data_IF_937789702698
#
_entry.id   IF_937789702698
#
_cell.length_a   1.000
_cell.length_b   1.000
_cell.length_c   1.000
_cell.angle_alpha   90.00
_cell.angle_beta   90.00
_cell.angle_gamma   90.00
#
_symmetry.space_group_name_H-M   'P 1'
#
loop_
_entity.id
_entity.type
_entity.pdbx_description
1 polymer ?
#
# COMPACT_ATOMS: atom_id res chain seq x y z
N UNK A 1 -12.39 -22.76 13.70
CA UNK A 1 -11.63 -23.05 11.86
C UNK A 1 -11.23 -22.04 11.76
N UNK A 2 -9.73 -21.93 10.56
CA UNK A 2 -9.08 -21.32 10.05
C UNK A 2 -9.80 -20.73 8.50
N UNK A 3 -10.53 -20.00 8.23
CA UNK A 3 -11.15 -19.28 7.20
C UNK A 3 -10.09 -19.46 6.46
N UNK A 4 -10.74 -19.92 4.84
CA UNK A 4 -9.72 -20.26 4.27
C UNK A 4 -9.33 -18.53 3.36
N UNK A 5 -7.96 -18.00 3.89
CA UNK A 5 -7.80 -16.61 3.35
C UNK A 5 -7.17 -16.62 1.78
N UNK A 6 -8.58 -15.37 1.58
CA UNK A 6 -8.07 -15.54 -0.06
C UNK A 6 -6.83 -14.73 -0.32
N UNK A 7 -6.06 -15.32 -1.35
CA UNK A 7 -5.23 -14.55 -1.70
C UNK A 7 -5.37 -13.35 -2.31
N UNK A 8 -4.11 -12.73 -1.15
CA UNK A 8 -3.91 -11.32 -1.22
C UNK A 8 -3.52 -10.75 -2.90
N UNK A 9 -4.19 -9.16 -3.28
CA UNK A 9 -3.39 -8.84 -4.32
C UNK A 9 -2.22 -8.85 -4.33
N UNK A 10 -1.20 -8.77 -5.29
CA UNK A 10 -0.01 -8.25 -5.07
C UNK A 10 0.41 -7.04 -6.03
N UNK A 11 0.76 -6.21 -5.43
CA UNK A 11 1.10 -4.50 -5.82
C UNK A 11 2.53 -4.22 -6.48
N UNK A 12 2.73 -3.96 -7.14
CA UNK A 12 3.68 -3.53 -7.83
C UNK A 12 4.38 -2.04 -7.46
N UNK A 13 5.41 -2.04 -7.15
CA UNK A 13 5.46 -0.40 -6.64
C UNK A 13 6.37 0.23 -7.70
N UNK A 14 5.95 1.38 -7.95
CA UNK A 14 6.79 2.28 -9.15
C UNK A 14 7.15 3.27 -8.46
N UNK A 15 8.47 3.64 -7.95
CA UNK A 15 9.30 4.67 -7.26
C UNK A 15 10.18 5.27 -8.18
N UNK A 16 10.39 5.02 -9.12
CA UNK A 16 11.49 5.61 -10.16
C UNK A 16 11.10 5.54 -11.90
N UNK A 17 11.61 6.54 -12.77
CA UNK A 17 11.11 6.25 -13.88
C UNK A 17 11.39 4.97 -14.42
N UNK A 18 12.54 4.39 -14.03
CA UNK A 18 13.17 3.02 -14.71
C UNK A 18 11.65 2.01 -14.34
N UNK A 19 11.82 1.94 -12.86
CA UNK A 19 10.70 1.17 -12.55
C UNK A 19 9.09 1.06 -13.44
N UNK A 20 9.05 1.84 -13.60
CA UNK A 20 7.90 2.43 -14.53
C UNK A 20 8.36 2.24 -16.20
N UNK A 21 9.41 2.31 -16.86
CA UNK A 21 9.93 1.86 -17.88
C UNK A 21 10.02 -0.02 -17.89
N UNK A 22 10.18 -0.60 -16.80
CA UNK A 22 10.63 -1.99 -16.73
C UNK A 22 9.62 -2.47 -16.57
N UNK A 23 8.45 -2.03 -15.94
CA UNK A 23 6.52 -2.75 -15.71
C UNK A 23 6.55 -3.67 -16.96
N UNK A 24 6.52 -3.11 -17.71
CA UNK A 24 6.11 -3.74 -18.93
C UNK A 24 6.73 -5.04 -19.20
N UNK A 25 7.80 -5.00 -19.27
CA UNK A 25 8.69 -5.84 -19.72
C UNK A 25 8.65 -7.53 -18.53
N UNK A 26 7.98 -7.00 -17.06
CA UNK A 26 7.26 -7.96 -16.21
C UNK A 26 6.40 -8.73 -16.56
N UNK A 27 6.20 -9.78 -16.52
CA UNK A 27 4.81 -10.51 -16.58
C UNK A 27 3.96 -10.44 -15.85
N UNK A 28 2.42 -9.84 -16.91
CA UNK A 28 1.24 -9.64 -16.17
C UNK A 28 0.23 -10.36 -15.02
N UNK A 29 1.38 -11.79 -14.92
CA UNK A 29 0.87 -12.41 -13.95
C UNK A 29 1.31 -12.48 -12.67
N UNK A 30 2.51 -11.71 -12.46
CA UNK A 30 3.46 -11.37 -11.64
C UNK A 30 3.07 -10.49 -10.15
N UNK A 31 1.64 -9.62 -10.64
CA UNK A 31 1.01 -8.60 -10.05
C UNK A 31 -0.32 -8.44 -10.37
N UNK A 32 -1.24 -8.10 -9.36
CA UNK A 32 -2.54 -7.46 -10.24
C UNK A 32 -2.91 -5.76 -10.20
N UNK A 33 -2.28 -5.36 -9.54
CA UNK A 33 -1.89 -3.93 -9.83
C UNK A 33 -0.44 -3.13 -9.22
N UNK A 34 -0.28 -1.80 -9.75
CA UNK A 34 0.79 -0.71 -9.25
C UNK A 34 0.25 -0.11 -8.38
N UNK A 35 1.15 0.48 -7.77
CA UNK A 35 1.43 1.64 -6.51
C UNK A 35 2.21 3.00 -7.34
N UNK A 36 2.01 3.65 -7.82
CA UNK A 36 2.44 5.05 -8.18
C UNK A 36 2.77 5.87 -7.18
N UNK A 37 4.34 5.55 -6.93
CA UNK A 37 4.87 6.88 -5.41
C UNK A 37 5.32 8.13 -6.25
N UNK A 38 3.93 9.18 -6.13
CA UNK A 38 3.89 10.46 -6.79
C UNK A 38 5.13 11.28 -6.40
N UNK A 39 5.05 11.15 -5.26
CA UNK A 39 6.36 11.80 -3.95
C UNK A 39 7.43 11.65 -4.94
N UNK A 40 8.20 10.55 -5.35
CA UNK A 40 9.45 10.10 -6.18
C UNK A 40 9.11 10.57 -7.26
N UNK A 41 8.28 10.70 -7.67
CA UNK A 41 8.11 10.72 -9.41
C UNK A 41 8.14 12.28 -9.83
N UNK A 42 7.94 12.32 -8.75
CA UNK A 42 8.06 14.43 -8.75
C UNK A 42 8.89 15.36 -10.23
N UNK A 43 10.12 15.00 -10.39
CA UNK A 43 11.01 15.60 -11.25
C UNK A 43 10.92 14.56 -12.47
N UNK A 44 9.70 13.80 -12.76
CA UNK A 44 9.20 13.02 -13.98
C UNK A 44 8.59 13.83 -14.81
N UNK A 45 8.67 13.65 -16.10
CA UNK A 45 8.01 14.28 -17.34
C UNK A 45 6.10 14.72 -17.12
N UNK A 46 6.34 15.99 -17.56
CA UNK A 46 4.52 16.50 -17.39
C UNK A 46 4.06 15.66 -18.22
N UNK A 47 4.49 14.58 -19.38
CA UNK A 47 3.81 13.62 -20.48
C UNK A 47 3.50 12.30 -18.92
N UNK A 48 3.94 12.18 -17.43
CA UNK A 48 4.21 10.93 -17.12
C UNK A 48 2.37 10.56 -16.39
N UNK A 49 1.44 11.42 -16.35
CA UNK A 49 0.16 10.84 -15.69
C UNK A 49 -0.67 10.52 -17.51
N UNK A 50 -0.28 10.77 -18.59
CA UNK A 50 -0.76 10.27 -20.38
C UNK A 50 -0.37 8.91 -20.07
N UNK A 51 1.12 8.86 -20.10
CA UNK A 51 1.60 7.17 -19.85
C UNK A 51 1.19 6.34 -18.76
N UNK A 52 0.81 6.94 -17.67
CA UNK A 52 0.24 5.88 -16.66
C UNK A 52 -1.02 5.35 -17.32
N UNK A 53 -2.28 6.46 -17.95
CA UNK A 53 -3.31 6.13 -18.36
C UNK A 53 -3.05 4.87 -19.36
N UNK A 54 -2.04 4.81 -19.84
CA UNK A 54 -1.71 3.59 -20.76
C UNK A 54 -1.51 2.43 -20.18
N UNK A 55 -0.89 1.97 -19.46
CA UNK A 55 -0.65 0.86 -18.67
C UNK A 55 -2.64 0.69 -18.21
N UNK A 56 -2.31 -1.00 -18.66
CA UNK A 56 -3.63 -1.43 -18.39
C UNK A 56 -3.91 -2.30 -17.01
N UNK A 57 -3.03 -1.68 -16.29
CA UNK A 57 -3.21 -2.32 -14.35
C UNK A 57 -4.17 -1.38 -13.89
N UNK A 58 -4.67 -2.30 -12.87
CA UNK A 58 -5.59 -0.67 -11.80
C UNK A 58 -4.29 -0.27 -10.71
N UNK A 59 -4.48 1.13 -10.52
CA UNK A 59 -3.49 2.16 -9.69
C UNK A 59 -3.42 2.30 -8.39
N UNK A 60 -2.88 2.38 -7.56
CA UNK A 60 -2.79 3.55 -6.67
C UNK A 60 -2.10 4.36 -6.83
N UNK A 61 -2.55 5.62 -6.63
CA UNK A 61 -1.96 6.96 -6.46
C UNK A 61 -1.59 7.33 -4.94
N UNK A 62 -0.11 7.33 -4.73
CA UNK A 62 0.47 7.60 -3.10
C UNK A 62 1.12 9.25 -3.52
N UNK A 63 0.79 10.07 -2.82
CA UNK A 63 2.21 11.01 -2.27
C UNK A 63 2.05 10.66 -0.89
N UNK A 64 2.56 10.10 -0.74
CA UNK A 64 3.21 10.24 0.68
C UNK A 64 3.94 10.85 1.99
N UNK A 65 3.84 10.93 2.96
CA UNK A 65 3.73 11.90 3.74
C UNK A 65 4.79 11.86 4.23
N UNK A 66 5.79 12.91 4.63
CA UNK A 66 7.23 12.81 4.67
C UNK A 66 7.61 12.06 6.07
N UNK A 67 6.77 12.41 6.89
CA UNK A 67 6.57 11.87 8.61
C UNK A 67 6.28 10.43 8.22
N UNK A 68 5.54 9.91 7.18
CA UNK A 68 5.85 8.64 7.07
C UNK A 68 6.86 7.44 5.90
N UNK A 69 7.67 8.09 5.73
CA UNK A 69 8.84 7.70 4.51
C UNK A 69 8.23 8.23 3.13
N UNK A 70 7.74 9.43 3.16
CA UNK A 70 7.48 10.37 1.56
C UNK A 70 9.17 10.72 1.71
N UNK A 71 9.37 10.72 0.03
CA UNK A 71 10.58 11.36 -0.81
C UNK A 71 10.09 12.86 -0.43
N UNK A 72 11.06 13.44 -0.41
CA UNK A 72 11.18 15.45 -0.43
C UNK A 72 9.78 16.02 0.63
N UNK A 73 10.43 17.22 1.06
CA UNK A 73 9.52 18.03 1.96
C UNK A 73 8.00 18.39 0.79
N UNK A 74 7.22 17.85 0.69
CA UNK A 74 6.11 18.34 -0.15
C UNK A 74 5.03 19.50 0.79
N UNK A 75 4.49 20.32 0.90
CA UNK A 75 4.16 21.03 1.33
C UNK A 75 2.84 20.41 1.27
N UNK A 76 1.49 20.51 1.97
CA UNK A 76 0.65 19.84 2.53
C UNK A 76 -0.80 20.12 1.08
N UNK A 77 -0.39 21.32 1.01
CA UNK A 77 -1.55 22.19 -0.42
C UNK A 77 -1.14 21.42 -1.99
N UNK A 78 0.31 21.27 -1.72
CA UNK A 78 0.39 20.68 -3.54
C UNK A 78 0.94 19.28 -3.47
N UNK A 79 0.68 18.30 -1.82
CA UNK A 79 0.13 16.90 -1.79
C UNK A 79 -1.54 16.80 -2.24
N UNK A 80 -2.08 17.66 -2.10
CA UNK A 80 -3.54 17.72 -2.15
C UNK A 80 -3.49 17.99 -3.69
N UNK A 81 -3.27 18.65 -4.51
CA UNK A 81 -3.11 19.31 -6.34
C UNK A 81 -2.39 17.76 -6.90
N UNK A 82 -1.37 17.63 -6.17
CA UNK A 82 -1.12 15.86 -7.08
C UNK A 82 -2.07 15.16 -6.94
N UNK A 83 -2.48 14.65 -5.44
CA UNK A 83 -3.98 13.52 -5.49
C UNK A 83 -5.18 14.10 -6.82
N UNK A 84 -4.81 15.46 -6.69
CA UNK A 84 -6.56 15.70 -7.93
C UNK A 84 -5.85 15.57 -9.37
N UNK A 85 -4.66 15.73 -9.54
CA UNK A 85 -3.76 15.62 -10.89
C UNK A 85 -4.44 14.10 -11.10
N UNK A 86 -3.88 13.43 -10.43
CA UNK A 86 -3.71 11.70 -10.61
C UNK A 86 -5.00 10.83 -10.57
N UNK A 87 -5.87 11.68 -9.92
CA UNK A 87 -7.02 10.70 -9.50
C UNK A 87 -7.83 10.23 -10.67
N UNK A 88 -7.72 10.96 -11.91
CA UNK A 88 -8.24 10.92 -13.22
C UNK A 88 -8.15 9.36 -13.44
N UNK A 89 -6.64 9.26 -13.33
CA UNK A 89 -6.10 8.00 -14.16
C UNK A 89 -5.71 7.09 -13.39
N UNK A 90 -6.59 7.27 -11.45
CA UNK A 90 -5.70 6.10 -10.78
C UNK A 90 -7.29 5.29 -10.19
N UNK A 91 -7.22 4.02 -9.81
CA UNK A 91 -8.45 3.41 -9.51
C UNK A 91 -8.13 3.67 -7.74
N UNK A 92 -7.21 3.63 -7.30
CA UNK A 92 -6.76 3.99 -5.38
C UNK A 92 -6.33 5.28 -5.33
N UNK A 93 -6.90 5.65 -3.70
CA UNK A 93 -5.55 6.68 -3.72
C UNK A 93 -5.22 5.94 -2.20
N UNK A 94 -3.73 6.40 -1.74
CA UNK A 94 -3.41 5.85 -0.55
C UNK A 94 -3.51 7.28 0.30
N UNK A 95 -3.96 7.80 1.58
CA UNK A 95 -3.89 8.72 2.30
C UNK A 95 -3.80 7.95 3.22
N UNK A 96 -2.53 8.52 4.60
CA UNK A 96 -2.30 8.34 5.68
C UNK A 96 -3.31 8.93 6.19
N UNK A 97 -3.56 7.80 7.81
CA UNK A 97 -4.62 7.96 8.97
C UNK A 97 -4.62 8.90 9.39
N UNK A 98 -3.46 9.82 9.58
CA UNK A 98 -3.46 11.13 10.41
C UNK A 98 -3.87 12.29 9.21
N UNK A 99 -3.90 12.13 7.76
CA UNK A 99 -4.31 13.12 7.11
C UNK A 99 -5.93 13.11 6.10
N UNK A 100 -6.93 12.13 7.15
CA UNK A 100 -7.81 12.08 6.51
C UNK A 100 -8.91 13.42 6.86
N UNK A 101 -9.42 14.11 7.78
CA UNK A 101 -9.85 15.14 7.96
C UNK A 101 -9.49 16.42 6.98
N UNK A 102 -7.79 16.52 6.70
CA UNK A 102 -7.89 17.44 5.46
C UNK A 102 -8.01 16.78 4.80
N UNK A 103 -8.05 15.62 3.91
CA UNK A 103 -8.17 14.87 2.63
C UNK A 103 -9.32 15.10 2.58
N UNK A 104 -10.38 15.28 3.03
CA UNK A 104 -11.81 14.38 3.35
C UNK A 104 -12.60 15.16 1.79
N UNK A 105 -12.68 15.69 1.65
CA UNK A 105 -12.85 16.50 0.19
C UNK A 105 -12.33 15.29 -1.28
N UNK A 106 -11.53 15.04 -0.89
CA UNK A 106 -10.62 14.47 -1.41
C UNK A 106 -11.18 12.64 -1.99
N UNK A 107 -11.11 12.50 -0.23
CA UNK A 107 -11.80 10.93 -0.26
C UNK A 107 -12.98 10.95 -0.83
N UNK A 108 -13.92 12.25 -0.26
CA UNK A 108 -15.52 11.74 -1.07
C UNK A 108 -15.65 11.65 -2.34
N UNK A 109 -14.58 12.76 -3.18
CA UNK A 109 -14.99 12.80 -4.45
C UNK A 109 -14.12 11.26 -5.04
N UNK A 110 -12.98 10.79 -4.50
CA UNK A 110 -12.53 9.40 -4.65
C UNK A 110 -14.00 8.31 -4.67
N UNK A 111 -14.35 8.42 -3.65
CA UNK A 111 -15.54 7.41 -3.64
C UNK A 111 -17.07 7.51 -4.59
N UNK A 112 -16.82 8.74 -4.50
CA UNK A 112 -18.54 9.22 -5.30
C UNK A 112 -18.29 8.90 -6.87
N UNK A 113 -16.68 8.66 -7.39
CA UNK A 113 -16.44 8.20 -8.63
C UNK A 113 -16.01 7.13 -8.63
N UNK A 114 -16.53 5.95 -7.53
CA UNK A 114 -16.37 4.61 -7.46
C UNK A 114 -14.77 3.93 -7.74
N UNK A 115 -13.80 4.74 -6.92
CA UNK A 115 -12.65 4.74 -6.79
C UNK A 115 -12.42 4.13 -4.88
N UNK A 116 -11.46 3.30 -4.78
CA UNK A 116 -11.30 2.53 -3.37
C UNK A 116 -10.48 3.89 -2.77
N UNK A 117 -10.43 3.67 -1.34
CA UNK A 117 -9.41 4.31 -0.65
C UNK A 117 -8.63 3.49 0.13
N UNK A 118 -7.21 3.45 -0.02
CA UNK A 118 -6.25 3.14 1.36
C UNK A 118 -6.44 3.93 2.01
N UNK A 119 -6.54 3.44 3.45
CA UNK A 119 -6.17 4.63 4.44
C UNK A 119 -4.84 3.91 5.53
N UNK A 120 -3.75 4.28 5.09
CA UNK A 120 -2.68 4.11 5.26
C UNK A 120 -1.33 4.76 6.99
N UNK A 121 -1.09 3.60 7.16
CA UNK A 121 -0.50 4.21 8.82
C UNK A 121 1.28 3.76 8.66
N UNK A 122 2.32 4.35 8.41
CA UNK A 122 3.22 3.58 8.55
C UNK A 122 4.29 3.83 9.79
N UNK A 123 4.60 3.05 10.60
CA UNK A 123 5.78 3.03 11.23
C UNK A 123 7.09 2.40 11.52
N UNK A 124 8.18 3.47 11.18
CA UNK A 124 9.76 2.38 10.79
C UNK A 124 10.22 2.31 12.37
N UNK A 125 10.12 2.89 13.37
CA UNK A 125 10.25 2.53 14.50
C UNK A 125 10.04 1.44 15.59
N UNK A 126 9.19 0.65 15.42
CA UNK A 126 8.32 -0.20 15.94
C UNK A 126 6.86 -0.34 15.18
N UNK A 127 6.25 -1.67 15.68
CA UNK A 127 4.98 -1.94 15.63
C UNK A 127 4.49 -1.71 16.97
N UNK A 128 3.40 -0.68 16.80
CA UNK A 128 2.20 -0.10 17.66
C UNK A 128 1.63 -1.05 18.97
N UNK A 129 0.63 -1.19 19.83
CA UNK A 129 0.17 -2.12 20.64
C UNK A 129 -1.11 -3.01 19.70
N UNK A 130 -1.70 -3.74 20.00
CA UNK A 130 -2.97 -4.64 19.04
C UNK A 130 -3.77 -3.15 19.24
N UNK A 131 -4.14 -2.80 20.49
CA UNK A 131 -5.25 -1.71 21.18
C UNK A 131 -5.02 -0.34 20.32
N UNK A 132 -3.79 0.00 20.23
CA UNK A 132 -3.73 0.97 19.64
C UNK A 132 -3.74 0.99 18.14
N UNK A 133 -3.51 0.04 17.43
CA UNK A 133 -3.70 -0.50 15.87
C UNK A 133 -5.54 -0.84 15.43
N UNK A 134 -5.61 -1.09 16.51
CA UNK A 134 -7.81 -1.35 16.84
C UNK A 134 -8.30 0.27 16.71
N UNK A 135 -7.53 0.77 17.75
CA UNK A 135 -7.94 2.49 17.59
C UNK A 135 -7.86 3.34 16.13
N UNK A 136 -6.70 3.02 15.50
CA UNK A 136 -6.50 3.64 14.31
C UNK A 136 -7.20 2.95 13.46
N UNK A 137 -7.66 1.59 13.36
CA UNK A 137 -8.22 1.07 12.22
C UNK A 137 -9.76 1.73 11.92
N UNK A 138 -10.92 1.75 13.39
CA UNK A 138 -11.66 2.44 13.94
C UNK A 138 -11.33 3.51 12.92
N UNK A 139 -10.92 4.48 13.74
CA UNK A 139 -11.19 5.89 13.26
C UNK A 139 -10.29 5.91 11.57
N UNK A 140 -9.88 4.60 10.84
CA UNK A 140 -9.47 4.63 9.06
C UNK A 140 -11.60 4.46 8.64
N UNK A 141 -12.21 4.46 9.14
CA UNK A 141 -13.45 4.56 8.97
C UNK A 141 -13.79 2.61 8.17
N UNK A 142 -14.56 2.02 9.16
CA UNK A 142 -15.13 0.54 8.75
C UNK A 142 -16.35 0.45 7.45
N UNK A 143 -15.98 0.73 6.32
CA UNK A 143 -16.39 0.70 5.39
C UNK A 143 -16.15 0.22 3.95
N UNK A 144 -16.90 -0.94 3.09
CA UNK A 144 -16.67 -2.05 2.36
C UNK A 144 -15.46 -1.52 1.31
N UNK A 145 -15.23 -0.12 0.58
CA UNK A 145 -14.70 0.16 -0.19
C UNK A 145 -13.10 1.26 0.13
N UNK A 146 -13.37 0.63 1.85
CA UNK A 146 -11.48 0.91 2.15
C UNK A 146 -10.96 -0.16 2.05
N UNK A 147 -9.71 -0.01 2.32
CA UNK A 147 -8.80 -0.56 2.65
C UNK A 147 -8.07 0.01 4.00
N UNK A 148 -7.60 -0.67 4.80
CA UNK A 148 -6.98 -0.24 5.91
C UNK A 148 -5.21 -0.95 5.79
N UNK A 149 -4.55 -0.06 5.65
CA UNK A 149 -3.09 -0.53 5.37
C UNK A 149 -2.07 -0.15 6.94
N UNK A 150 -1.45 -1.17 7.38
CA UNK A 150 -0.53 -0.88 8.29
C UNK A 150 0.72 -1.57 7.95
N UNK A 151 1.95 -0.65 7.90
CA UNK A 151 3.53 -1.10 8.03
C UNK A 151 3.89 -0.62 8.76
N UNK A 152 4.72 -1.67 9.85
CA UNK A 152 5.42 -1.78 10.92
C UNK A 152 6.76 -1.86 11.15
N UNK A 153 7.90 -1.59 12.15
CA UNK A 153 8.91 -2.32 12.07
C UNK A 153 8.26 -3.21 13.00
N UNK A 154 8.65 -4.78 12.44
CA UNK A 154 9.06 -5.63 13.14
C UNK A 154 10.49 -6.43 13.46
N UNK A 155 10.75 -6.07 14.83
CA UNK A 155 11.87 -6.93 15.63
C UNK A 155 11.87 -7.96 15.84
N UNK A 156 10.61 -8.19 17.05
CA UNK A 156 10.40 -9.48 17.52
C UNK A 156 9.09 -10.31 16.95
N UNK A 157 8.88 -11.58 16.99
CA UNK A 157 7.32 -12.66 16.50
C UNK A 157 6.32 -11.63 17.20
N UNK A 158 6.72 -11.49 18.46
CA UNK A 158 5.21 -10.71 18.94
C UNK A 158 4.95 -9.14 18.16
N UNK A 159 5.64 -8.97 17.25
CA UNK A 159 5.44 -7.74 16.75
C UNK A 159 4.56 -8.05 15.59
N UNK A 160 4.95 -9.54 15.11
CA UNK A 160 4.07 -9.81 13.57
C UNK A 160 2.97 -10.46 14.02
N UNK A 161 2.81 -11.08 15.87
CA UNK A 161 1.47 -11.57 16.19
C UNK A 161 0.21 -10.66 16.26
N UNK A 162 0.86 -9.48 17.08
CA UNK A 162 0.17 -8.18 16.64
C UNK A 162 -1.06 -7.80 15.53
N UNK A 163 0.13 -7.98 14.29
CA UNK A 163 -0.24 -7.88 13.22
C UNK A 163 -1.51 -8.91 12.33
N UNK A 164 -1.18 -9.95 13.15
CA UNK A 164 -1.62 -11.33 12.55
C UNK A 164 -3.51 -10.93 13.42
N UNK A 165 -3.31 -10.29 15.09
CA UNK A 165 -4.25 -10.60 15.40
C UNK A 165 -5.23 -9.55 14.95
N UNK A 166 -4.59 -8.04 14.25
CA UNK A 166 -5.15 -7.03 13.97
C UNK A 166 -5.64 -7.65 12.49
N UNK A 167 -5.64 -8.65 11.80
CA UNK A 167 -5.92 -9.22 10.72
C UNK A 167 -7.37 -10.07 11.02
N UNK A 168 -6.89 -10.93 11.98
CA UNK A 168 -7.79 -11.95 12.34
C UNK A 168 -9.36 -11.40 13.39
N UNK A 169 -8.89 -10.60 13.88
CA UNK A 169 -10.12 -9.72 14.58
C UNK A 169 -11.08 -8.85 13.38
N UNK A 170 -10.59 -8.72 13.09
CA UNK A 170 -11.53 -8.08 11.67
C UNK A 170 -11.96 -8.76 10.10
N UNK A 171 -12.29 -10.09 10.02
CA UNK A 171 -12.22 -11.13 9.39
C UNK A 171 -13.09 -10.00 7.71
N UNK A 172 -14.39 -9.54 8.56
CA UNK A 172 -15.35 -8.76 7.32
C UNK A 172 -14.36 -7.02 7.10
N UNK A 173 -13.48 -7.00 6.85
CA UNK A 173 -12.76 -5.78 6.45
C UNK A 173 -11.68 -6.36 5.61
N UNK A 174 -11.06 -5.07 5.02
CA UNK A 174 -9.97 -5.74 4.05
C UNK A 174 -8.68 -4.64 5.03
N UNK A 175 -7.78 -5.85 5.50
CA UNK A 175 -6.67 -4.77 6.10
C UNK A 175 -5.86 -5.86 5.26
N UNK A 176 -4.52 -4.81 4.77
CA UNK A 176 -3.02 -4.70 4.46
C UNK A 176 -2.19 -4.62 5.65
N UNK A 177 -1.89 -5.73 6.18
CA UNK A 177 -0.77 -5.34 7.30
C UNK A 177 0.07 -5.97 6.71
N UNK A 178 1.67 -5.36 7.17
CA UNK A 178 3.22 -6.10 6.24
C UNK A 178 3.91 -5.30 7.28
N UNK A 179 5.13 -6.27 7.73
CA UNK A 179 6.57 -6.20 8.56
C UNK A 179 7.48 -5.29 7.77
N UNK A 180 8.33 -4.67 8.55
CA UNK A 180 9.71 -3.76 8.23
C UNK A 180 10.75 -4.77 9.11
N UNK A 181 11.91 -3.94 8.64
CA UNK A 181 13.14 -4.50 8.99
C UNK A 181 13.34 -6.03 8.88
N UNK A 182 13.99 -6.69 9.84
CA UNK A 182 14.84 -7.74 9.99
C UNK A 182 13.79 -9.08 9.69
N UNK A 183 12.71 -8.86 10.25
CA UNK A 183 11.75 -9.86 10.04
C UNK A 183 10.81 -9.45 8.98
N UNK A 184 11.17 -8.36 8.19
CA UNK A 184 10.26 -8.03 6.88
C UNK A 184 9.87 -8.94 6.25
N UNK A 185 10.60 -9.75 5.38
CA UNK A 185 10.37 -10.48 4.40
C UNK A 185 9.29 -11.35 4.70
N UNK A 186 9.60 -12.11 6.41
CA UNK A 186 8.90 -13.38 6.50
C UNK A 186 7.76 -13.06 7.20
N UNK A 187 7.53 -12.14 7.83
CA UNK A 187 6.57 -11.21 8.45
C UNK A 187 5.52 -11.15 7.28
N UNK A 188 6.14 -10.90 5.84
CA UNK A 188 5.18 -10.26 4.68
C UNK A 188 4.36 -11.55 4.00
N UNK A 189 5.30 -12.82 3.92
CA UNK A 189 4.59 -14.37 3.42
C UNK A 189 3.45 -14.70 4.63
N UNK A 190 3.89 -14.50 5.48
CA UNK A 190 3.12 -15.12 7.03
C UNK A 190 1.58 -14.17 7.23
N UNK A 191 1.96 -12.97 6.66
CA UNK A 191 0.71 -12.18 6.80
C UNK A 191 -0.08 -12.04 5.80
N UNK A 192 0.89 -12.29 4.62
CA UNK A 192 -0.03 -12.37 3.54
C UNK A 192 -0.75 -14.00 3.19
N UNK A 193 -0.60 -14.74 3.69
CA UNK A 193 -1.33 -16.31 4.12
C UNK A 193 -2.42 -16.23 5.20
N UNK A 194 -2.27 -15.44 6.33
CA UNK A 194 -3.01 -15.13 7.04
C UNK A 194 -4.12 -14.40 7.10
N UNK A 195 -4.28 -13.42 6.09
CA UNK A 195 -5.28 -12.61 5.44
C UNK A 195 -5.08 -11.32 5.01
N UNK A 196 -4.14 -10.40 4.78
CA UNK A 196 -3.48 -9.56 4.73
C UNK A 196 -4.30 -9.40 3.25
N UNK A 197 -4.69 -8.48 2.64
CA UNK A 197 -5.62 -8.50 1.33
C UNK A 197 -4.55 -8.01 0.20
N UNK A 198 -3.78 -7.26 0.48
CA UNK A 198 -2.79 -6.76 -0.33
C UNK A 198 -1.05 -6.98 -0.09
N UNK A 199 -0.42 -7.65 -0.37
CA UNK A 199 0.80 -7.61 -0.76
C UNK A 199 2.23 -6.74 -1.83
N UNK A 200 3.02 -6.12 -1.03
CA UNK A 200 3.80 -5.19 -2.21
C UNK A 200 4.88 -5.50 -2.32
N UNK A 201 5.40 -5.51 -3.30
CA UNK A 201 6.18 -6.06 -4.35
C UNK A 201 7.33 -4.60 -4.73
N UNK A 202 8.60 -4.63 -4.93
CA UNK A 202 9.40 -3.72 -5.29
C UNK A 202 9.83 -4.39 -7.17
N UNK A 203 9.68 -3.53 -7.91
CA UNK A 203 9.93 -3.52 -9.20
C UNK A 203 11.42 -3.49 -9.36
N UNK A 204 12.03 -2.41 -8.94
CA UNK A 204 13.51 -2.11 -8.84
C UNK A 204 14.15 -2.19 -7.46
N UNK A 205 14.96 -1.39 -7.00
CA UNK A 205 15.04 -1.40 -5.79
C UNK A 205 14.03 -1.73 -4.33
N UNK A 206 14.73 -1.91 -3.40
CA UNK A 206 13.38 -1.94 -1.87
C UNK A 206 12.85 -0.89 -1.62
N UNK A 207 11.81 -0.13 -1.50
CA UNK A 207 11.94 0.96 -1.56
C UNK A 207 11.52 0.88 0.04
N UNK A 208 11.51 -0.05 0.83
CA UNK A 208 11.36 -0.23 2.41
C UNK A 208 12.16 -1.29 2.72
N UNK A 209 13.11 -1.70 4.30
CA UNK A 209 14.00 -2.69 4.49
C UNK A 209 12.52 -3.80 4.61
N UNK A 210 12.97 -5.33 4.34
CA UNK A 210 11.80 -6.44 4.27
C UNK A 210 11.29 -6.67 2.77
N UNK A 211 11.45 -5.96 1.85
CA UNK A 211 10.50 -5.75 0.51
C UNK A 211 11.25 -6.66 -0.36
N UNK A 212 10.03 -7.72 -0.44
CA UNK A 212 10.45 -8.48 -1.80
C UNK A 212 10.19 -7.95 -3.75
N UNK A 213 11.55 -8.41 -4.22
CA UNK A 213 11.06 -8.21 -5.80
C UNK A 213 9.72 -8.73 -6.06
N UNK A 214 9.10 -8.26 -6.96
CA UNK A 214 7.37 -8.39 -7.13
C UNK A 214 7.27 -10.06 -7.66
N UNK A 215 8.27 -9.67 -8.86
CA UNK A 215 8.13 -11.59 -9.47
C UNK A 215 8.24 -12.36 -8.37
N UNK A 216 9.66 -12.44 -7.46
CA UNK A 216 9.46 -13.47 -6.44
C UNK A 216 8.85 -13.79 -5.30
N UNK A 217 7.96 -12.48 -5.26
CA UNK A 217 7.28 -12.05 -4.75
C UNK A 217 5.65 -13.29 -4.62
N UNK A 218 5.35 -13.00 -6.07
CA UNK A 218 4.46 -13.84 -6.66
C UNK A 218 4.42 -15.24 -6.85
N UNK A 219 6.16 -15.66 -6.83
CA UNK A 219 6.53 -16.92 -7.12
C UNK A 219 6.30 -17.72 -5.72
N UNK A 220 6.94 -17.01 -4.96
CA UNK A 220 6.50 -17.56 -3.51
C UNK A 220 4.93 -17.64 -2.99
N UNK A 221 4.18 -16.71 -3.30
CA UNK A 221 2.72 -16.76 -2.91
C UNK A 221 2.17 -17.82 -3.69
N UNK A 222 2.43 -18.05 -4.92
CA UNK A 222 1.71 -18.95 -5.78
C UNK A 222 1.97 -20.46 -5.29
N UNK A 223 3.37 -20.43 -4.33
CA UNK A 223 3.74 -21.95 -3.94
C UNK A 223 2.69 -22.01 -2.73
N UNK A 224 2.18 -20.88 -2.09
CA UNK A 224 1.45 -21.31 -0.79
C UNK A 224 -0.15 -21.30 -1.02
N UNK A 225 -0.80 -21.06 -2.26
CA UNK A 225 -2.10 -20.98 -2.73
C UNK A 225 -2.13 -22.10 -3.57
#
# INVERSE_FOLDING_TARGET
MLTKARKPSIVAVIASLRDFDDISSISSRSFDLCELRIDKLLSSSDDLPRRVRELRFPKIATVRDPLEGGANSIPESSRLSLFERWLPVCNFIDVELRNLSRFSKLIQEAESTGKEVIVSFHDFAKTPKLEELQEMFDRSGRVPNRIFKVATTVSHWSDVEILIHLIQDNPEFRVAAMGMGALGKLSRLALARLGSCLAYGSLGAAVVPGQWPVTRLSDLLSEMW
#
